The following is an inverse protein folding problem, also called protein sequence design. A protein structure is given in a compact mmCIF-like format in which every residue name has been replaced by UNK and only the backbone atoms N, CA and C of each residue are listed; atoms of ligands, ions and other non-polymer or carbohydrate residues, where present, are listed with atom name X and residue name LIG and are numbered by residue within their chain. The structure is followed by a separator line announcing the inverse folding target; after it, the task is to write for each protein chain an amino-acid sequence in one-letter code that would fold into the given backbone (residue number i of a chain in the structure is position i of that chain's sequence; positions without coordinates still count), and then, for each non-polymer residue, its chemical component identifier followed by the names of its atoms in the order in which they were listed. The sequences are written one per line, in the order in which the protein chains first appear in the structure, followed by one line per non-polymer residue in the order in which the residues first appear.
data_IF_650627684518
#
_entry.id   IF_650627684518
#
_cell.length_a   1.000
_cell.length_b   1.000
_cell.length_c   1.000
_cell.angle_alpha   90.00
_cell.angle_beta   90.00
_cell.angle_gamma   90.00
#
_symmetry.space_group_name_H-M   'P 1'
#
loop_
_entity.id
_entity.type
_entity.pdbx_description
1 polymer ?
#
# COMPACT_ATOMS: atom_id res chain seq x y z
N UNK A 1 -14.66 -0.56 -8.17
CA UNK A 1 -13.22 -1.36 -8.80
C UNK A 1 -13.06 -2.65 -7.89
N UNK A 2 -12.96 -3.71 -9.25
CA UNK A 2 -12.69 -4.91 -8.36
C UNK A 2 -11.19 -4.89 -8.92
N UNK A 3 -10.36 -4.72 -7.54
CA UNK A 3 -8.77 -4.22 -7.66
C UNK A 3 -8.12 -5.89 -7.55
N UNK A 4 -8.97 -6.61 -6.60
CA UNK A 4 -8.88 -8.25 -6.66
C UNK A 4 -8.11 -8.74 -7.81
N UNK A 5 -9.45 -8.62 -8.54
CA UNK A 5 -10.05 -9.28 -9.86
C UNK A 5 -8.73 -8.96 -10.94
N UNK A 6 -8.10 -7.03 -10.62
CA UNK A 6 -7.10 -6.90 -11.82
C UNK A 6 -5.94 -7.45 -11.63
N UNK A 7 -5.61 -7.59 -9.70
CA UNK A 7 -4.26 -7.89 -9.13
C UNK A 7 -4.21 -9.58 -9.71
N UNK A 8 -4.80 -10.54 -9.91
CA UNK A 8 -5.19 -11.73 -10.09
C UNK A 8 -4.81 -11.69 -11.42
N UNK A 9 -5.04 -11.33 -12.44
CA UNK A 9 -4.63 -11.02 -13.94
C UNK A 9 -3.33 -11.57 -13.91
N UNK A 10 -2.94 -12.62 -15.29
CA UNK A 10 -1.87 -13.18 -15.38
C UNK A 10 -1.24 -13.47 -17.24
N UNK A 11 -0.55 -12.50 -17.64
CA UNK A 11 0.45 -11.75 -16.24
C UNK A 11 -0.01 -10.10 -16.25
N UNK A 12 0.52 -9.72 -15.02
CA UNK A 12 -0.05 -8.73 -14.46
C UNK A 12 0.16 -7.44 -15.22
N UNK A 13 -1.26 -6.73 -15.31
CA UNK A 13 -1.35 -5.84 -16.21
C UNK A 13 -0.84 -4.18 -15.93
N UNK A 14 -0.12 -4.41 -14.36
CA UNK A 14 -0.08 -3.18 -13.76
C UNK A 14 1.75 -3.33 -13.62
N UNK A 15 2.40 -2.12 -13.93
CA UNK A 15 4.01 -2.51 -13.84
C UNK A 15 3.83 -2.02 -12.55
N UNK A 16 5.49 -2.42 -11.76
CA UNK A 16 5.60 -1.90 -10.49
C UNK A 16 5.91 -0.31 -10.12
N UNK A 17 5.75 0.34 -11.30
CA UNK A 17 5.77 1.78 -10.47
C UNK A 17 4.53 2.12 -10.82
N UNK A 18 3.35 1.62 -11.40
CA UNK A 18 1.84 2.06 -10.88
C UNK A 18 1.54 1.63 -9.87
N UNK A 19 1.67 0.18 -9.54
CA UNK A 19 1.22 0.21 -8.20
C UNK A 19 1.99 0.64 -7.24
N UNK A 20 3.09 0.74 -7.14
CA UNK A 20 4.06 1.91 -6.39
C UNK A 20 2.81 3.21 -5.87
N UNK A 21 2.95 3.65 -6.92
CA UNK A 21 2.09 5.07 -7.60
C UNK A 21 0.81 4.84 -6.83
N UNK A 22 0.24 3.89 -6.98
CA UNK A 22 -1.27 3.39 -6.96
C UNK A 22 -1.50 3.42 -5.00
N UNK A 23 -0.49 2.58 -3.81
CA UNK A 23 -0.26 2.88 -2.49
C UNK A 23 -0.13 3.57 -2.44
N UNK A 24 1.02 5.02 -3.26
CA UNK A 24 0.65 6.23 -2.67
C UNK A 24 0.02 7.18 -2.63
N UNK A 25 -0.66 6.98 -4.19
CA UNK A 25 -2.17 7.58 -3.85
C UNK A 25 -3.16 7.68 -3.23
N UNK A 26 -3.77 6.30 -2.99
CA UNK A 26 -4.38 5.56 -1.72
C UNK A 26 -4.22 6.10 -0.47
N UNK A 27 -3.25 5.97 0.31
CA UNK A 27 -2.82 6.24 1.08
C UNK A 27 -2.79 7.72 1.22
N UNK A 28 -2.25 8.39 0.57
CA UNK A 28 -2.11 10.17 0.38
C UNK A 28 -3.69 10.63 0.73
N UNK A 29 -4.85 9.39 0.33
CA UNK A 29 -6.13 10.08 0.49
C UNK A 29 -7.18 9.36 0.88
N UNK A 30 -6.77 9.04 2.29
CA UNK A 30 -7.75 8.15 2.73
C UNK A 30 -8.51 9.06 3.25
N UNK A 31 -8.63 10.08 3.78
CA UNK A 31 -10.12 10.91 4.15
C UNK A 31 -11.20 10.56 4.22
N UNK A 32 -11.81 9.88 3.10
CA UNK A 32 -13.28 9.20 2.64
C UNK A 32 -12.71 8.05 1.98
N UNK A 33 -14.07 6.82 2.40
CA UNK A 33 -13.83 5.76 1.97
C UNK A 33 -12.57 4.32 2.91
N UNK A 34 -12.45 5.41 3.71
CA UNK A 34 -11.22 4.96 4.48
C UNK A 34 -11.05 3.20 4.53
N UNK A 35 -12.02 2.55 4.80
CA UNK A 35 -12.08 0.73 4.57
C UNK A 35 -11.63 0.48 3.89
N UNK A 36 -12.09 0.75 2.41
CA UNK A 36 -12.04 0.79 1.19
C UNK A 36 -10.54 0.73 0.57
N UNK A 37 -10.01 1.62 0.69
CA UNK A 37 -8.42 2.63 0.13
C UNK A 37 -7.52 1.40 1.22
N UNK A 38 -8.13 1.17 2.21
CA UNK A 38 -7.27 0.72 3.15
C UNK A 38 -6.76 -0.99 2.72
N UNK A 39 -8.12 -1.52 1.90
CA UNK A 39 -8.45 -2.48 1.47
C UNK A 39 -7.27 -2.96 -0.08
N UNK A 40 -7.79 -1.68 -0.86
CA UNK A 40 -7.11 -1.89 -1.75
C UNK A 40 -5.45 -1.22 -1.37
N UNK A 41 -5.25 -0.47 -0.48
CA UNK A 41 -3.53 -0.28 -0.87
C UNK A 41 -3.16 -1.42 0.53
N UNK A 42 -3.42 -2.78 1.35
CA UNK A 42 -2.87 -3.90 1.30
C UNK A 42 -3.08 -5.19 -0.11
N UNK A 43 -3.97 -5.00 -0.97
CA UNK A 43 -3.98 -6.10 -1.87
C UNK A 43 -3.14 -4.99 -2.94
N UNK A 44 -2.65 -4.31 -3.12
CA UNK A 44 -1.70 -3.66 -3.98
C UNK A 44 -0.29 -3.39 -3.51
N UNK A 45 -0.15 -3.65 -2.27
CA UNK A 45 0.83 -3.68 -1.57
C UNK A 45 2.48 -5.28 -1.67
N UNK A 46 0.28 -5.98 -1.55
CA UNK A 46 1.19 -7.61 -1.55
C UNK A 46 1.57 -7.71 -3.24
N UNK A 47 0.88 -6.76 -4.20
CA UNK A 47 1.38 -7.27 -5.60
C UNK A 47 3.29 -6.61 -5.65
N UNK A 48 2.87 -5.77 -5.03
CA UNK A 48 4.69 -5.22 -5.48
C UNK A 48 5.72 -5.76 -4.79
N UNK A 49 6.53 -5.80 -5.66
CA UNK A 49 8.21 -6.07 -5.55
C UNK A 49 9.17 -5.27 -5.40
N UNK A 50 9.41 -5.01 -4.41
CA UNK A 50 10.17 -4.18 -3.77
C UNK A 50 11.76 -4.40 -4.89
N UNK A 51 12.51 -5.50 -5.03
CA UNK A 51 13.45 -5.78 -4.96
C UNK A 51 13.47 -5.42 -7.22
N UNK A 52 12.39 -4.85 -7.53
CA UNK A 52 11.99 -4.91 -9.16
C UNK A 52 13.17 -3.12 -9.34
N UNK A 53 14.19 -3.90 -10.36
CA UNK A 53 14.89 -2.47 -11.21
C UNK A 53 13.95 -1.21 -11.15
N UNK A 54 12.97 -1.08 -11.72
CA UNK A 54 12.03 0.17 -12.27
C UNK A 54 11.70 0.87 -10.98
N UNK A 55 11.53 0.42 -9.68
CA UNK A 55 11.10 1.26 -8.55
C UNK A 55 12.53 1.22 -7.47
N UNK A 56 13.59 0.14 -7.28
CA UNK A 56 14.38 0.07 -6.21
C UNK A 56 14.24 1.09 -5.84
N UNK A 57 15.00 2.50 -7.09
CA UNK A 57 15.65 3.90 -6.16
C UNK A 57 14.34 4.74 -5.56
N UNK A 58 13.47 4.31 -5.81
CA UNK A 58 12.47 5.10 -5.47
C UNK A 58 11.29 4.65 -4.56
N UNK A 59 11.19 3.32 -4.25
CA UNK A 59 10.53 2.48 -3.51
C UNK A 59 10.44 3.08 -1.66
N UNK A 60 11.96 3.02 -1.07
CA UNK A 60 11.94 3.13 -0.16
C UNK A 60 11.63 4.79 0.30
N UNK A 61 12.03 5.50 0.04
CA UNK A 61 11.13 6.76 0.79
C UNK A 61 9.92 7.09 0.58
N UNK A 62 9.38 5.97 -0.89
CA UNK A 62 8.11 6.66 -1.07
C UNK A 62 7.27 5.63 -0.18
N UNK A 63 7.76 4.52 0.31
CA UNK A 63 6.98 3.61 1.14
C UNK A 63 6.98 4.12 2.81
N UNK A 64 8.37 4.91 3.37
CA UNK A 64 8.59 5.65 4.26
C UNK A 64 7.35 6.81 4.42
N UNK A 65 6.87 7.29 3.28
CA UNK A 65 6.03 8.48 3.23
C UNK A 65 4.70 7.75 3.76
N UNK A 66 4.74 6.65 2.65
CA UNK A 66 3.08 5.70 3.14
C UNK A 66 3.31 5.35 4.41
N UNK A 67 3.48 4.48 5.04
CA UNK A 67 3.68 3.90 6.69
C UNK A 67 3.64 5.44 7.40
N UNK A 68 5.03 6.36 7.41
CA UNK A 68 3.93 7.94 8.33
C UNK A 68 2.28 7.97 8.00
N UNK A 69 1.66 7.80 6.80
CA UNK A 69 0.57 8.54 6.55
C UNK A 69 -0.51 7.40 7.18
N UNK A 70 -0.14 6.33 7.27
CA UNK A 70 -0.91 5.09 7.86
C UNK A 70 -0.88 5.50 9.52
N UNK A 71 0.44 5.70 10.16
CA UNK A 71 0.47 5.71 11.63
C UNK A 71 -0.54 6.84 11.86
N UNK A 72 -0.50 7.99 10.95
CA UNK A 72 -1.37 9.27 11.14
C UNK A 72 -3.06 8.83 10.79
N UNK A 73 -3.22 8.27 10.31
CA UNK A 73 -4.60 7.74 10.01
C UNK A 73 -5.22 6.38 10.80
N UNK A 74 -4.22 5.90 11.32
CA UNK A 74 -4.80 5.33 12.85
C UNK A 74 -4.88 5.43 13.97
N UNK A 75 -4.29 7.33 14.17
CA UNK A 75 -4.58 8.07 15.31
C UNK A 75 -6.01 8.34 15.13
N UNK A 76 -6.95 8.31 13.99
CA UNK A 76 -8.10 9.48 14.06
C UNK A 76 -8.72 8.30 13.84
N UNK A 77 -8.59 6.86 13.29
CA UNK A 77 -9.77 5.62 13.31
C UNK A 77 -10.23 4.99 14.80
N UNK A 78 -11.35 5.50 14.88
CA UNK A 78 -12.55 4.77 15.65
C UNK A 78 -12.87 3.19 15.93
N UNK A 79 -13.19 2.73 14.29
CA UNK A 79 -13.84 1.44 14.22
C UNK A 79 -12.37 0.28 14.69
N UNK A 80 -12.66 -0.73 15.58
CA UNK A 80 -11.83 -1.55 15.59
C UNK A 80 -11.22 -2.45 14.56
N UNK A 81 -11.94 -2.75 13.09
CA UNK A 81 -11.67 -3.29 12.36
C UNK A 81 -11.00 -2.32 11.13
N UNK A 82 -10.75 -1.35 10.91
CA UNK A 82 -10.50 -0.34 10.47
C UNK A 82 -8.79 -0.48 10.96
N UNK A 83 -9.33 -0.32 12.30
CA UNK A 83 -7.21 0.20 12.87
C UNK A 83 -6.48 -1.22 12.58
N UNK A 84 -7.55 -2.78 12.98
CA UNK A 84 -6.76 -3.99 12.08
C UNK A 84 -6.55 -4.06 11.27
N UNK A 85 -7.26 -3.46 9.60
CA UNK A 85 -6.61 -3.62 8.50
C UNK A 85 -5.38 -2.39 8.46
N UNK A 86 -5.39 -1.09 8.77
CA UNK A 86 -4.19 -0.37 8.86
C UNK A 86 -2.85 -1.14 9.64
N UNK A 87 -3.10 -1.55 10.93
CA UNK A 87 -2.11 -2.47 11.49
C UNK A 87 -1.60 -3.17 10.34
N UNK A 88 -2.29 -4.29 9.79
CA UNK A 88 -2.01 -5.11 8.48
C UNK A 88 -0.89 -4.46 7.58
N UNK A 89 -1.66 -3.36 6.93
CA UNK A 89 -1.13 -2.49 5.69
C UNK A 89 0.16 -2.09 6.41
N UNK A 90 0.48 -1.66 7.41
CA UNK A 90 1.84 -0.94 8.41
C UNK A 90 2.57 -2.11 8.51
N UNK A 91 2.42 -3.17 9.09
CA UNK A 91 3.54 -4.60 8.91
C UNK A 91 3.92 -4.96 7.43
N UNK A 92 2.92 -5.39 6.81
CA UNK A 92 3.35 -5.15 4.72
C UNK A 92 4.47 -4.01 4.55
N UNK A 93 4.26 -3.07 4.72
CA UNK A 93 4.81 -1.88 4.43
C UNK A 93 6.47 -2.15 4.74
N UNK A 94 6.49 -2.29 6.61
CA UNK A 94 7.33 -2.85 7.41
C UNK A 94 8.32 -3.81 6.70
N UNK A 95 7.58 -4.53 6.13
CA UNK A 95 8.63 -5.88 5.86
C UNK A 95 8.97 -5.00 4.73
N UNK A 96 8.54 -4.48 3.62
CA UNK A 96 9.01 -4.16 2.54
C UNK A 96 10.49 -3.35 2.35
N UNK A 97 10.12 -2.52 3.70
CA UNK A 97 11.09 -1.49 3.81
C UNK A 97 12.49 -2.23 4.14
N UNK A 98 12.18 -3.44 4.89
CA UNK A 98 13.40 -4.13 5.39
C UNK A 98 14.10 -4.63 4.17
N UNK A 99 13.64 -5.09 3.64
CA UNK A 99 13.85 -5.63 1.81
C UNK A 99 14.20 -4.56 0.97
N UNK A 100 13.86 -3.33 0.91
CA UNK A 100 14.73 -2.11 0.27
C UNK A 100 16.01 -1.67 0.95
N UNK A 101 17.02 -2.38 0.76
CA UNK A 101 18.35 -2.13 1.04
C UNK A 101 18.97 -0.76 0.11
#
# INVERSE_FOLDING_TARGET
VDLPGILSTVPLPLSQGVLLSLVQQLACDLGNDTSQKLSWVAEAAMALNPSDALIMMHARPILEQVYQMLVRQKATLTSPNEVNNVRMVMHVMSSMLKTCR
#
